data_IF_688247359504
#
_entry.id   IF_688247359504
#
_cell.length_a   1.000
_cell.length_b   1.000
_cell.length_c   1.000
_cell.angle_alpha   90.00
_cell.angle_beta   90.00
_cell.angle_gamma   90.00
#
_symmetry.space_group_name_H-M   'P 1'
#
loop_
_entity.id
_entity.type
_entity.pdbx_description
1 polymer ?
#
# COMPACT_ATOMS: atom_id res chain seq x y z
N UNK A 1 -21.66 -4.51 11.89
CA UNK A 1 -20.33 -4.07 11.07
C UNK A 1 -19.73 -3.90 12.49
N UNK A 2 -18.19 -4.72 11.98
CA UNK A 2 -17.28 -5.12 13.31
C UNK A 2 -16.96 -3.09 13.43
N UNK A 3 -16.51 -2.84 14.55
CA UNK A 3 -16.31 -1.21 15.01
C UNK A 3 -14.89 -1.08 14.13
N UNK A 4 -14.35 -1.72 14.37
CA UNK A 4 -12.77 -1.75 13.71
C UNK A 4 -12.56 -2.07 11.92
N UNK A 5 -13.60 -2.58 11.12
CA UNK A 5 -13.88 -3.01 9.90
C UNK A 5 -13.71 -1.47 8.53
N UNK A 6 -14.25 -0.29 9.52
CA UNK A 6 -14.17 0.76 8.80
C UNK A 6 -12.39 1.81 9.07
N UNK A 7 -12.11 1.18 9.97
CA UNK A 7 -10.79 2.07 10.46
C UNK A 7 -9.81 1.00 10.09
N UNK A 8 -9.44 -0.22 9.53
CA UNK A 8 -9.09 -0.91 8.93
C UNK A 8 -9.22 -0.75 7.42
N UNK A 9 -10.23 -0.43 6.94
CA UNK A 9 -10.15 0.17 5.28
C UNK A 9 -9.33 1.72 5.13
N UNK A 10 -9.21 2.21 6.09
CA UNK A 10 -8.72 3.59 6.41
C UNK A 10 -7.20 3.05 6.07
N UNK A 11 -6.68 2.06 6.55
CA UNK A 11 -5.68 1.68 6.80
C UNK A 11 -4.66 1.31 5.27
N UNK A 12 -5.56 1.33 4.35
CA UNK A 12 -4.65 1.04 3.08
C UNK A 12 -4.77 2.41 2.54
N UNK A 13 -5.43 3.26 2.49
CA UNK A 13 -5.07 4.61 2.68
C UNK A 13 -3.68 5.84 2.69
N UNK A 14 -2.61 4.44 2.43
CA UNK A 14 -1.35 5.29 2.57
C UNK A 14 -1.15 5.84 4.12
N UNK A 15 -0.48 7.08 4.68
CA UNK A 15 0.02 7.15 6.18
C UNK A 15 -1.03 6.76 7.30
N UNK A 16 -2.38 6.27 6.77
CA UNK A 16 -3.24 6.03 7.84
C UNK A 16 -3.28 4.40 8.29
N UNK A 17 -2.43 3.66 7.73
CA UNK A 17 -1.76 2.46 8.05
C UNK A 17 -2.36 2.15 9.55
N UNK A 18 -2.21 3.25 10.68
CA UNK A 18 -2.00 3.04 12.00
C UNK A 18 -3.70 3.18 12.84
N UNK A 19 -4.24 3.94 12.27
CA UNK A 19 -5.93 4.16 12.34
C UNK A 19 -6.82 2.64 13.47
N UNK A 20 -6.30 2.06 12.71
CA UNK A 20 -6.73 0.04 13.34
C UNK A 20 -6.17 -0.32 14.47
N UNK A 21 -4.63 0.48 14.64
CA UNK A 21 -4.33 0.70 16.56
C UNK A 21 -4.81 1.54 17.45
N UNK A 22 -5.11 2.55 17.17
CA UNK A 22 -5.88 3.42 18.19
C UNK A 22 -7.15 3.42 18.01
N UNK A 23 -7.93 2.88 17.69
CA UNK A 23 -9.30 2.58 18.04
C UNK A 23 -9.22 1.63 18.64
N UNK A 24 -10.13 1.73 19.80
CA UNK A 24 -10.46 0.68 20.83
C UNK A 24 -11.70 -0.26 20.48
N UNK A 25 -11.56 -1.38 20.88
CA UNK A 25 -10.49 -2.45 21.57
C UNK A 25 -9.41 -2.89 19.95
N UNK A 26 -8.46 -2.54 20.51
CA UNK A 26 -7.41 -3.38 19.57
C UNK A 26 -6.95 -4.49 19.53
N UNK A 27 -8.07 -5.41 18.14
CA UNK A 27 -7.88 -6.45 17.76
C UNK A 27 -6.63 -6.62 17.01
N UNK A 28 -6.79 -8.49 16.98
CA UNK A 28 -5.82 -9.29 15.88
C UNK A 28 -6.41 -8.31 14.30
N UNK A 29 -7.87 -8.83 14.38
CA UNK A 29 -7.96 -8.21 12.89
C UNK A 29 -7.38 -6.58 12.61
N UNK A 30 -7.36 -5.84 13.37
CA UNK A 30 -6.97 -4.47 13.24
C UNK A 30 -5.82 -4.32 13.29
N UNK A 31 -5.33 -5.15 13.91
CA UNK A 31 -3.74 -5.16 13.42
C UNK A 31 -3.18 -5.83 12.83
N UNK A 32 -3.42 -6.64 11.62
CA UNK A 32 -3.40 -7.57 10.28
C UNK A 32 -3.89 -6.20 9.30
N UNK A 33 -4.91 -5.49 9.57
CA UNK A 33 -5.07 -4.16 8.43
C UNK A 33 -3.95 -3.29 8.92
N UNK A 34 -3.82 -3.36 9.85
CA UNK A 34 -2.84 -2.24 9.87
C UNK A 34 -1.24 -2.44 9.74
N UNK A 35 -0.64 -3.78 9.85
CA UNK A 35 0.00 -4.54 9.33
C UNK A 35 0.22 -4.32 7.28
N UNK A 36 -0.83 -4.84 6.72
CA UNK A 36 -0.72 -4.60 5.14
C UNK A 36 -0.84 -3.49 4.86
N UNK A 37 -1.72 -2.16 5.24
CA UNK A 37 -1.79 -0.90 4.94
C UNK A 37 -0.18 -0.76 4.87
N UNK A 38 0.60 -0.60 6.49
CA UNK A 38 1.98 -0.27 6.65
C UNK A 38 3.28 -0.91 5.05
N UNK A 39 2.76 -2.19 5.04
CA UNK A 39 3.61 -2.88 4.08
C UNK A 39 3.15 -2.15 2.90
N UNK A 40 1.75 -1.88 2.15
CA UNK A 40 1.48 -0.90 0.98
C UNK A 40 2.42 -0.04 0.81
N UNK A 41 1.75 1.07 2.23
CA UNK A 41 2.70 1.78 2.01
C UNK A 41 4.14 2.50 2.17
N UNK A 42 4.75 1.40 2.15
CA UNK A 42 6.41 1.21 2.38
C UNK A 42 6.77 0.69 1.14
N UNK A 43 6.41 -0.58 0.19
CA UNK A 43 6.25 -0.16 -1.00
C UNK A 43 6.05 0.14 -2.16
N UNK A 44 4.84 1.53 -1.91
CA UNK A 44 4.68 2.50 -2.51
C UNK A 44 5.83 3.69 -2.08
N UNK A 45 6.64 4.12 -1.81
CA UNK A 45 7.56 4.67 -1.11
C UNK A 45 8.95 4.12 -2.09
N UNK A 46 8.92 2.96 -1.53
CA UNK A 46 10.16 1.84 -1.82
C UNK A 46 10.69 2.15 -3.16
N UNK A 47 8.96 1.86 -4.12
CA UNK A 47 8.90 1.84 -5.43
C UNK A 47 8.74 3.06 -6.22
N UNK A 48 8.77 4.29 -5.81
CA UNK A 48 8.38 5.58 -5.83
C UNK A 48 10.00 6.50 -5.93
N UNK A 49 10.59 6.07 -4.86
CA UNK A 49 11.97 5.67 -5.11
C UNK A 49 12.76 5.40 -6.31
N UNK A 50 12.23 4.40 -6.32
CA UNK A 50 13.28 3.13 -7.42
C UNK A 50 13.20 4.17 -9.02
N UNK A 51 11.74 4.46 -9.32
CA UNK A 51 11.11 4.79 -10.58
C UNK A 51 11.42 6.64 -10.52
N UNK A 52 12.00 6.96 -10.09
CA UNK A 52 12.25 8.69 -9.50
C UNK A 52 13.91 8.79 -9.67
N UNK A 53 14.98 7.26 -9.35
CA UNK A 53 16.33 7.14 -10.08
C UNK A 53 15.82 6.93 -11.13
N UNK A 54 15.44 5.76 -11.64
CA UNK A 54 15.39 5.54 -13.08
C UNK A 54 14.78 6.61 -14.18
N UNK A 55 14.14 7.38 -13.78
CA UNK A 55 13.57 8.34 -14.08
C UNK A 55 14.62 9.37 -14.51
N UNK A 56 15.33 9.95 -13.51
CA UNK A 56 16.82 10.85 -13.74
C UNK A 56 17.83 9.79 -14.36
N UNK A 57 17.99 9.02 -14.73
CA UNK A 57 18.73 8.32 -15.76
C UNK A 57 18.43 8.62 -16.90
N UNK A 58 17.14 8.25 -17.30
CA UNK A 58 16.61 8.69 -18.53
C UNK A 58 16.55 10.48 -18.71
N UNK A 59 16.45 10.96 -18.06
CA UNK A 59 17.05 12.26 -18.46
C UNK A 59 17.85 12.61 -18.82
N UNK A 60 19.11 12.42 -17.89
CA UNK A 60 20.43 12.84 -18.10
C UNK A 60 20.95 11.52 -19.20
N UNK A 61 20.33 10.59 -20.32
CA UNK A 61 20.80 9.71 -21.55
C UNK A 61 20.30 10.85 -22.18
N UNK A 62 18.66 11.27 -22.20
CA UNK A 62 17.84 12.02 -22.88
C UNK A 62 16.60 12.56 -22.75
N UNK A 63 16.25 14.11 -22.62
CA UNK A 63 15.08 14.96 -22.38
C UNK A 63 13.86 13.96 -22.92
N UNK A 64 13.95 13.00 -24.41
CA UNK A 64 13.28 12.41 -24.90
C UNK A 64 12.90 10.78 -24.15
N UNK A 65 13.49 10.47 -23.82
CA UNK A 65 13.48 9.15 -22.70
C UNK A 65 12.29 10.10 -21.46
N UNK A 66 12.04 10.95 -20.82
CA UNK A 66 11.47 10.93 -19.97
C UNK A 66 9.92 9.94 -19.77
N UNK A 67 9.22 10.32 -21.24
CA UNK A 67 8.18 9.47 -21.24
C UNK A 67 7.59 7.95 -20.76
N UNK A 68 9.27 7.20 -20.86
CA UNK A 68 9.26 5.86 -20.40
C UNK A 68 9.00 6.01 -18.46
N UNK A 69 9.47 7.18 -18.12
CA UNK A 69 9.45 7.46 -16.35
C UNK A 69 8.24 7.43 -15.87
N UNK A 70 7.50 8.42 -16.40
CA UNK A 70 5.89 8.64 -16.71
C UNK A 70 5.20 7.53 -16.87
N UNK A 71 5.55 6.76 -17.75
CA UNK A 71 4.76 5.45 -17.98
C UNK A 71 5.01 4.07 -17.30
N UNK A 72 6.17 4.22 -16.64
CA UNK A 72 6.60 3.21 -15.43
C UNK A 72 5.88 3.56 -13.83
N UNK A 73 5.58 5.12 -14.03
CA UNK A 73 5.16 6.08 -12.48
C UNK A 73 3.19 5.19 -12.99
N UNK A 74 2.80 5.62 -14.23
CA UNK A 74 1.69 5.39 -14.53
C UNK A 74 1.18 3.82 -13.74
N UNK A 75 1.88 2.90 -14.18
CA UNK A 75 1.72 1.56 -14.25
C UNK A 75 1.85 1.06 -12.83
N UNK A 76 2.72 1.40 -12.19
CA UNK A 76 2.99 1.34 -10.71
C UNK A 76 2.21 2.21 -9.45
N UNK A 77 1.27 3.02 -9.99
CA UNK A 77 0.51 3.55 -8.92
C UNK A 77 -0.77 2.77 -9.71
N UNK A 78 -0.84 2.48 -10.81
CA UNK A 78 -2.37 1.72 -10.92
C UNK A 78 -2.29 0.28 -10.13
N UNK A 79 -0.68 -0.27 -10.15
CA UNK A 79 -0.81 -1.44 -9.47
C UNK A 79 -1.06 -1.36 -7.76
N UNK A 80 -0.16 -0.08 -7.55
CA UNK A 80 -0.70 0.23 -5.62
C UNK A 80 -2.21 0.65 -5.42
N UNK A 81 -2.97 1.32 -6.51
CA UNK A 81 -4.32 1.09 -6.13
C UNK A 81 -5.01 0.00 -6.64
N UNK A 82 -5.04 -0.95 -7.27
CA UNK A 82 -5.16 -2.12 -6.90
C UNK A 82 -5.23 -2.65 -5.85
N UNK A 83 -4.44 -2.89 -5.10
CA UNK A 83 -3.61 -3.48 -4.28
C UNK A 83 -4.52 -2.54 -2.99
N UNK A 84 -4.52 -1.32 -2.98
CA UNK A 84 -5.07 -0.59 -1.84
C UNK A 84 -6.80 -1.39 -1.96
N UNK A 85 -7.70 -1.38 -3.22
CA UNK A 85 -8.71 -1.50 -3.22
C UNK A 85 -8.65 -2.63 -2.96
N UNK A 86 -7.90 -3.81 -3.35
CA UNK A 86 -8.54 -5.50 -2.88
C UNK A 86 -7.94 -5.34 -1.44
N UNK A 87 -7.29 -4.75 -0.44
CA UNK A 87 -7.30 -4.40 1.03
C UNK A 87 -8.30 -4.03 1.32
N UNK A 88 -8.87 -3.04 1.16
CA UNK A 88 -10.31 -2.49 1.36
C UNK A 88 -11.57 -3.29 0.87
N UNK A 89 -11.30 -4.47 0.21
CA UNK A 89 -12.49 -5.31 -0.38
C UNK A 89 -12.48 -6.29 0.93
N UNK A 90 -11.27 -6.41 1.10
CA UNK A 90 -11.05 -7.56 2.32
C UNK A 90 -11.67 -7.44 3.66
N UNK A 91 -11.24 -5.89 3.84
CA UNK A 91 -12.08 -5.42 5.08
C UNK A 91 -13.37 -5.49 5.35
N UNK A 92 -14.21 -5.08 3.98
CA UNK A 92 -15.55 -4.62 3.92
C UNK A 92 -16.27 -6.23 4.05
N UNK A 93 -15.69 -7.18 3.34
CA UNK A 93 -16.03 -8.72 3.37
C UNK A 93 -15.64 -9.37 4.99
N UNK A 94 -14.89 -8.63 5.92
CA UNK A 94 -14.66 -9.22 7.34
C UNK A 94 -13.44 -10.17 7.07
N UNK A 95 -12.63 -10.05 5.84
CA UNK A 95 -11.53 -11.25 5.96
C UNK A 95 -10.53 -10.79 5.82
N UNK A 96 -9.69 -11.36 6.90
CA UNK A 96 -7.73 -11.11 7.17
C UNK A 96 -7.29 -11.67 5.66
N UNK A 97 -7.19 -11.36 4.32
CA UNK A 97 -6.54 -11.65 3.05
C UNK A 97 -5.43 -11.01 3.11
N UNK A 98 -4.27 -11.71 2.75
CA UNK A 98 -3.03 -10.91 2.91
C UNK A 98 -3.21 -10.04 1.18
N UNK A 99 -2.30 -8.97 1.03
CA UNK A 99 -2.76 -8.41 -0.50
C UNK A 99 -1.66 -9.11 -1.20
N UNK A 100 -2.50 -9.67 -2.63
CA UNK A 100 -1.14 -9.87 -3.47
C UNK A 100 0.02 -9.30 -4.03
N UNK A 101 1.40 -10.12 -3.86
CA UNK A 101 2.57 -10.19 -3.85
C UNK A 101 3.60 -9.86 -2.70
N UNK A 102 2.64 -8.72 -2.08
CA UNK A 102 3.65 -8.38 -1.18
C UNK A 102 3.19 -8.92 0.28
N UNK A 103 1.41 -9.13 0.65
CA UNK A 103 1.06 -9.54 1.74
C UNK A 103 1.78 -10.30 2.73
N UNK A 104 2.71 -11.12 2.30
CA UNK A 104 3.25 -12.52 2.89
C UNK A 104 4.97 -12.05 3.38
N UNK A 105 5.53 -11.06 3.19
CA UNK A 105 6.88 -10.63 3.00
C UNK A 105 7.10 -10.75 4.69
N UNK A 106 6.46 -9.59 5.19
CA UNK A 106 7.25 -8.95 6.30
C UNK A 106 5.46 -8.84 7.23
N UNK A 107 5.49 -9.18 8.33
CA UNK A 107 4.56 -8.74 9.50
C UNK A 107 5.52 -8.19 10.67
N UNK A 108 5.40 -6.85 10.77
CA UNK A 108 6.08 -5.95 11.35
C UNK A 108 5.48 -5.53 13.14
N UNK A 109 4.16 -5.15 13.08
CA UNK A 109 3.39 -4.84 14.60
C UNK A 109 3.09 -6.75 14.58
N UNK A 110 3.52 -6.67 15.95
CA UNK A 110 3.48 -8.00 17.02
C UNK A 110 1.56 -7.30 17.82
#
# INVERSE_FOLDING_TARGET
>A
MIPSAAASSLAYLGILFFLPLVVKPVTKYGKFHANQGLLLLLTSIAGGIIIAILSAIFLAISWRLLFLGTLLYAVFAIAILVLAVLGVLSTLRGKAKPLPVIGKMFTLIK
#
